data_IF_435930160990
#
_entry.id   IF_435930160990
#
_cell.length_a   1.000
_cell.length_b   1.000
_cell.length_c   1.000
_cell.angle_alpha   90.00
_cell.angle_beta   90.00
_cell.angle_gamma   90.00
#
_symmetry.space_group_name_H-M   'P 1'
#
loop_
_entity.id
_entity.type
_entity.pdbx_description
1 polymer ?
#
# COMPACT_ATOMS: atom_id res chain seq x y z
N UNK A 1 19.80 -18.46 -17.95
CA UNK A 1 18.53 -17.91 -17.39
C UNK A 1 17.90 -16.33 -17.71
N UNK A 2 17.23 -15.84 -18.67
CA UNK A 2 17.03 -14.46 -18.66
C UNK A 2 16.53 -14.00 -17.18
N UNK A 3 17.21 -12.92 -16.89
CA UNK A 3 16.50 -12.56 -15.17
C UNK A 3 15.27 -11.50 -16.24
N UNK A 4 14.11 -12.06 -16.44
CA UNK A 4 12.62 -11.64 -16.40
C UNK A 4 12.82 -10.36 -15.13
N UNK A 5 12.18 -9.15 -15.74
CA UNK A 5 12.32 -7.72 -14.51
C UNK A 5 11.38 -8.25 -13.80
N UNK A 6 11.25 -8.32 -12.53
CA UNK A 6 10.34 -8.70 -12.08
C UNK A 6 8.59 -7.90 -11.81
N UNK A 7 7.60 -8.44 -12.06
CA UNK A 7 6.61 -7.71 -12.05
C UNK A 7 6.03 -6.90 -11.13
N UNK A 8 5.15 -5.79 -12.10
CA UNK A 8 5.50 -4.36 -11.19
C UNK A 8 3.75 -4.17 -11.40
N UNK A 9 3.20 -3.95 -10.58
CA UNK A 9 1.51 -3.40 -10.94
C UNK A 9 1.38 -2.00 -9.83
N UNK A 10 0.48 -1.41 -10.55
CA UNK A 10 0.84 0.31 -9.73
C UNK A 10 -1.12 0.03 -9.98
N UNK A 11 -1.57 0.79 -8.67
CA UNK A 11 -2.81 1.26 -8.12
C UNK A 11 -2.84 2.59 -8.32
N UNK A 12 -4.02 3.31 -8.84
CA UNK A 12 -4.01 4.66 -8.35
C UNK A 12 -5.76 4.48 -7.77
N UNK A 13 -5.42 5.01 -6.53
CA UNK A 13 -6.44 5.52 -4.90
C UNK A 13 -6.80 6.92 -5.00
N UNK A 14 -8.28 6.82 -5.32
CA UNK A 14 -9.00 8.15 -5.58
C UNK A 14 -9.79 7.94 -4.15
N UNK A 15 -9.56 8.92 -2.90
CA UNK A 15 -9.99 8.54 -1.97
C UNK A 15 -11.02 9.83 -1.28
N UNK A 16 -11.99 9.37 -0.47
CA UNK A 16 -11.89 10.71 0.58
C UNK A 16 -11.16 10.65 1.72
N UNK A 17 -10.47 11.88 2.47
CA UNK A 17 -9.98 11.95 3.45
C UNK A 17 -10.78 11.29 4.51
N UNK A 18 -11.72 10.58 4.76
CA UNK A 18 -12.64 10.07 6.10
C UNK A 18 -12.50 8.56 5.74
N UNK A 19 -12.24 8.35 4.52
CA UNK A 19 -12.30 6.52 4.16
C UNK A 19 -10.98 6.04 3.92
N UNK A 20 -10.04 7.03 3.73
CA UNK A 20 -8.59 6.29 2.37
C UNK A 20 -7.62 5.86 3.67
N UNK A 21 -7.98 5.38 4.72
CA UNK A 21 -7.22 4.72 5.56
C UNK A 21 -7.40 3.38 5.46
N UNK A 22 -9.32 2.96 5.64
CA UNK A 22 -9.45 2.26 5.85
C UNK A 22 -9.38 1.06 4.57
N UNK A 23 -9.50 2.27 3.00
CA UNK A 23 -9.38 2.06 1.87
C UNK A 23 -8.12 0.93 1.71
N UNK A 24 -6.64 1.86 2.41
CA UNK A 24 -5.08 1.74 1.92
C UNK A 24 -5.22 0.48 2.78
N UNK A 25 -5.64 0.33 3.87
CA UNK A 25 -5.36 -0.66 4.74
C UNK A 25 -6.62 -2.22 4.15
N UNK A 26 -7.16 -1.92 3.65
CA UNK A 26 -8.40 -2.89 2.68
C UNK A 26 -7.00 -3.58 1.34
N UNK A 27 -6.69 -2.91 0.54
CA UNK A 27 -5.66 -3.11 0.10
C UNK A 27 -4.37 -3.78 -0.04
N UNK A 28 -3.98 -3.16 1.30
CA UNK A 28 -3.01 -4.60 1.55
C UNK A 28 -3.17 -5.47 2.42
N UNK A 29 -3.83 -5.73 3.12
CA UNK A 29 -4.58 -7.26 3.41
C UNK A 29 -5.08 -7.86 2.77
N UNK A 30 -5.57 -6.93 1.27
CA UNK A 30 -5.78 -8.35 -0.18
C UNK A 30 -4.37 -8.47 -0.59
N UNK A 31 -3.73 -7.63 -0.85
CA UNK A 31 -2.14 -8.43 -1.55
C UNK A 31 -1.24 -8.82 -0.66
N UNK A 32 -1.16 -8.94 0.48
CA UNK A 32 -0.98 -10.00 1.87
C UNK A 32 -1.42 -11.34 1.59
N UNK A 33 -2.63 -11.30 1.55
CA UNK A 33 -3.73 -12.14 1.61
C UNK A 33 -3.33 -13.58 0.68
N UNK A 34 -2.88 -12.87 -0.78
CA UNK A 34 -2.67 -13.75 -1.44
C UNK A 34 -0.88 -13.69 -1.76
N UNK A 35 -0.48 -13.29 -1.13
CA UNK A 35 1.02 -13.61 -0.98
C UNK A 35 1.83 -14.04 0.65
N UNK A 36 0.82 -14.48 1.17
CA UNK A 36 1.33 -14.83 2.68
C UNK A 36 1.01 -16.35 2.99
N UNK A 37 1.88 -16.70 2.78
CA UNK A 37 2.41 -18.21 2.56
C UNK A 37 1.80 -19.34 4.10
N UNK A 38 1.88 -18.80 5.08
CA UNK A 38 1.31 -19.51 6.47
C UNK A 38 -0.05 -19.74 6.43
N UNK A 39 -0.45 -20.67 6.96
CA UNK A 39 -1.67 -21.30 6.94
C UNK A 39 -2.72 -20.26 7.73
N UNK A 40 -4.00 -19.73 7.02
CA UNK A 40 -4.88 -18.45 7.86
C UNK A 40 -6.18 -19.33 8.63
N UNK A 41 -7.01 -18.48 9.13
CA UNK A 41 -7.85 -18.85 9.67
C UNK A 41 -9.11 -17.81 8.56
N UNK A 42 -10.11 -18.21 7.79
CA UNK A 42 -11.04 -16.99 7.11
C UNK A 42 -11.44 -15.90 7.85
N UNK A 43 -10.98 -15.00 7.47
CA UNK A 43 -11.68 -14.05 8.26
C UNK A 43 -11.98 -12.30 6.90
N UNK A 44 -12.52 -11.75 7.48
CA UNK A 44 -12.47 -10.55 6.61
C UNK A 44 -13.10 -9.45 6.70
N UNK A 45 -12.76 -8.08 6.61
CA UNK A 45 -13.36 -6.55 6.80
C UNK A 45 -14.11 -6.46 5.70
N UNK A 46 -14.97 -5.81 6.24
CA UNK A 46 -16.09 -4.42 5.43
C UNK A 46 -15.34 -3.21 4.79
N UNK A 47 -14.83 -2.63 3.72
CA UNK A 47 -14.38 -2.05 3.12
C UNK A 47 -15.29 -1.08 2.21
N UNK A 48 -16.14 0.25 2.81
CA UNK A 48 -17.16 0.85 1.56
C UNK A 48 -18.30 -0.57 1.75
N UNK A 49 -18.68 -0.94 0.60
CA UNK A 49 -19.52 -1.73 0.16
C UNK A 49 -18.75 -3.39 -0.22
N UNK A 50 -17.86 -3.23 0.39
CA UNK A 50 -16.83 -4.39 -0.45
C UNK A 50 -16.37 -5.52 0.81
N UNK A 51 -16.91 -6.82 0.88
CA UNK A 51 -15.97 -7.80 2.14
C UNK A 51 -14.67 -8.24 1.63
N UNK A 52 -13.90 -7.98 1.95
CA UNK A 52 -12.43 -7.87 1.38
C UNK A 52 -11.83 -9.06 2.80
N UNK A 53 -10.67 -9.84 1.78
CA UNK A 53 -10.06 -10.68 3.35
C UNK A 53 -9.10 -10.35 3.69
N UNK A 54 -9.27 -10.83 5.43
CA UNK A 54 -8.05 -10.12 6.25
C UNK A 54 -7.32 -10.87 6.57
N UNK A 55 -6.05 -10.97 6.48
CA UNK A 55 -4.51 -11.75 7.44
C UNK A 55 -4.74 -11.43 8.71
N UNK A 56 -5.41 -12.24 9.48
CA UNK A 56 -5.66 -12.12 11.24
C UNK A 56 -3.97 -12.43 11.99
N UNK A 57 -2.74 -11.64 11.31
CA UNK A 57 -1.72 -12.07 12.07
C UNK A 57 -1.35 -10.44 12.76
N UNK A 58 -0.94 -10.50 13.99
CA UNK A 58 -0.56 -9.28 14.92
C UNK A 58 0.59 -8.48 14.55
N UNK A 59 1.34 -9.01 14.20
CA UNK A 59 3.01 -8.29 13.34
C UNK A 59 2.79 -8.08 11.90
N UNK A 60 1.50 -8.55 10.94
CA UNK A 60 1.50 -7.68 9.72
C UNK A 60 0.43 -7.20 10.08
N UNK A 61 -0.46 -6.96 11.07
CA UNK A 61 -1.68 -6.00 11.28
C UNK A 61 -0.94 -4.53 11.70
N UNK A 62 0.24 -4.71 13.02
CA UNK A 62 0.95 -3.59 12.94
C UNK A 62 2.03 -2.93 12.16
N UNK A 63 2.50 -4.00 11.06
CA UNK A 63 3.15 -3.19 10.17
C UNK A 63 2.20 -2.05 9.13
N UNK A 64 1.01 -2.88 8.75
CA UNK A 64 0.49 -2.48 7.91
C UNK A 64 -0.19 -0.94 8.34
N UNK A 65 -0.59 -1.33 10.01
CA UNK A 65 -1.48 -0.16 10.53
C UNK A 65 -0.13 1.04 11.24
N UNK A 66 1.13 0.68 11.14
CA UNK A 66 2.20 1.79 11.02
C UNK A 66 2.52 2.56 9.95
N UNK A 67 2.61 1.49 8.59
CA UNK A 67 2.69 2.43 7.40
C UNK A 67 1.69 3.26 6.66
N UNK A 68 0.33 2.78 6.96
CA UNK A 68 -0.83 3.63 6.61
C UNK A 68 -0.67 4.66 7.40
N UNK A 69 -0.30 4.71 8.60
CA UNK A 69 -0.78 5.69 9.73
C UNK A 69 0.50 6.23 9.41
N UNK A 70 2.07 6.32 8.46
CA UNK A 70 2.86 6.74 7.98
C UNK A 70 2.18 7.62 6.67
N UNK A 71 1.60 7.25 5.96
CA UNK A 71 1.32 7.53 4.62
C UNK A 71 0.13 8.73 4.95
N UNK A 72 -0.87 8.57 5.97
CA UNK A 72 -2.02 9.43 6.10
C UNK A 72 -1.34 10.93 6.31
N UNK A 73 -0.51 10.84 7.79
CA UNK A 73 0.26 12.16 8.16
C UNK A 73 0.86 12.74 7.18
N UNK A 74 1.42 12.13 5.68
CA UNK A 74 2.33 12.63 4.87
C UNK A 74 1.21 13.41 3.81
N UNK A 75 0.25 12.82 3.81
CA UNK A 75 -1.20 13.14 2.61
C UNK A 75 -1.40 14.12 3.86
N UNK A 76 -1.55 14.73 5.23
CA UNK A 76 -2.42 15.85 5.81
C UNK A 76 -1.04 16.85 5.99
N UNK A 77 0.11 16.44 5.80
CA UNK A 77 0.92 17.64 5.93
C UNK A 77 1.38 18.65 4.78
N UNK A 78 0.46 17.97 3.27
CA UNK A 78 1.03 18.67 1.74
C UNK A 78 -0.48 19.46 1.78
N UNK A 79 -0.47 20.50 2.48
CA UNK A 79 -1.99 20.94 2.55
C UNK A 79 -1.60 22.58 2.12
N UNK A 80 -1.35 22.52 0.47
CA UNK A 80 -1.74 23.70 -0.17
C UNK A 80 -2.76 23.69 -1.15
N UNK A 81 -3.66 24.90 -0.66
CA UNK A 81 -5.03 25.40 -1.26
C UNK A 81 -5.26 24.68 -2.98
N UNK A 82 -4.22 24.69 -3.58
CA UNK A 82 -3.90 24.37 -5.38
C UNK A 82 -3.50 23.03 -5.86
N UNK A 83 -3.65 22.58 -4.53
CA UNK A 83 -3.15 21.15 -5.09
C UNK A 83 -3.51 20.09 -4.56
N UNK A 84 -3.84 18.74 -5.84
CA UNK A 84 -4.12 17.54 -5.04
C UNK A 84 -3.29 17.26 -4.44
N UNK A 85 -3.92 16.30 -3.22
CA UNK A 85 -2.59 16.32 -1.88
C UNK A 85 -2.23 14.55 -2.35
N UNK A 86 -1.32 14.32 -2.19
CA UNK A 86 -0.71 12.57 -2.90
C UNK A 86 0.18 12.11 -2.17
N UNK A 87 0.54 11.02 -2.53
CA UNK A 87 1.63 10.47 -1.57
C UNK A 87 0.87 8.81 -2.22
N UNK A 88 1.99 7.63 -1.76
CA UNK A 88 2.55 6.02 -2.17
C UNK A 88 3.17 6.00 -1.13
N UNK A 89 2.83 4.04 -1.25
CA UNK A 89 3.19 2.85 -0.87
C UNK A 89 3.68 2.23 -1.89
N UNK A 90 4.98 1.59 -1.25
CA UNK A 90 5.28 0.20 -2.31
C UNK A 90 5.44 -0.82 -1.36
N UNK A 91 4.81 -2.17 -2.09
CA UNK A 91 4.82 -3.28 -1.32
C UNK A 91 6.05 -3.71 -2.25
N UNK A 92 6.71 -4.92 -1.69
CA UNK A 92 7.58 -5.59 -2.23
C UNK A 92 7.80 -7.10 -1.57
N UNK A 93 8.03 -7.84 -2.52
CA UNK A 93 8.49 -9.35 -2.40
C UNK A 93 9.62 -9.36 -2.85
N UNK A 94 10.49 -10.09 -1.59
CA UNK A 94 11.69 -11.00 -2.01
C UNK A 94 12.12 -12.24 -1.70
N UNK A 95 13.02 -12.81 -2.40
CA UNK A 95 13.30 -14.19 -2.05
C UNK A 95 14.74 -14.20 -1.48
N UNK A 96 15.04 -14.85 -0.40
CA UNK A 96 16.43 -14.95 -0.02
C UNK A 96 16.65 -16.47 -0.77
N UNK A 97 18.30 -16.07 -1.37
CA UNK A 97 18.55 -16.53 -2.60
C UNK A 97 20.17 -17.15 -1.82
N UNK A 98 20.29 -18.44 -1.04
CA UNK A 98 21.39 -19.04 -0.47
C UNK A 98 22.16 -19.36 -1.80
N UNK A 99 23.56 -18.99 -1.95
CA UNK A 99 24.42 -19.80 -3.14
C UNK A 99 25.00 -20.84 -2.65
N UNK A 100 24.28 -22.26 -3.16
CA UNK A 100 24.53 -23.26 -3.00
C UNK A 100 26.04 -23.52 -3.55
N UNK A 101 27.24 -23.77 -2.84
CA UNK A 101 28.93 -23.59 -3.14
C UNK A 101 28.99 -24.68 -3.86
N UNK A 102 28.68 -25.03 -4.98
CA UNK A 102 29.57 -25.96 -5.77
C UNK A 102 30.56 -26.17 -5.36
N UNK A 103 30.82 -27.82 -5.03
CA UNK A 103 31.85 -28.77 -4.87
C UNK A 103 33.34 -28.24 -3.88
N UNK A 104 33.40 -27.01 -3.90
CA UNK A 104 34.43 -26.88 -3.36
C UNK A 104 34.26 -25.23 -2.07
N UNK A 105 33.28 -25.23 -1.59
CA UNK A 105 32.90 -24.42 -0.61
C UNK A 105 33.21 -24.70 0.76
N UNK A 106 33.09 -25.65 0.91
CA UNK A 106 33.41 -26.38 2.24
C UNK A 106 34.91 -26.49 3.09
N UNK A 107 35.87 -25.90 2.00
CA UNK A 107 37.41 -26.17 2.26
C UNK A 107 37.58 -24.83 2.52
N UNK A 108 36.85 -23.69 1.83
CA UNK A 108 37.79 -21.94 1.92
C UNK A 108 37.27 -21.33 2.36
N UNK A 109 36.81 -21.39 3.91
CA UNK A 109 36.17 -20.53 4.42
C UNK A 109 35.35 -19.38 4.35
N UNK A 110 34.86 -19.28 2.86
CA UNK A 110 34.31 -18.27 2.47
C UNK A 110 32.95 -18.03 2.51
N UNK A 111 32.66 -16.37 3.21
CA UNK A 111 32.07 -15.59 3.52
C UNK A 111 30.67 -15.67 2.70
N UNK A 112 29.61 -16.47 2.84
CA UNK A 112 28.45 -16.06 1.87
C UNK A 112 27.48 -14.97 2.29
N UNK A 113 27.05 -13.96 2.24
CA UNK A 113 26.31 -12.72 2.03
C UNK A 113 25.54 -13.58 1.53
N UNK A 114 23.89 -13.56 2.01
CA UNK A 114 22.53 -14.09 1.61
C UNK A 114 22.20 -12.90 1.02
N UNK A 115 21.90 -13.16 -0.77
CA UNK A 115 21.33 -12.59 -1.76
C UNK A 115 19.85 -12.50 -1.76
N UNK A 116 19.45 -10.92 -1.63
CA UNK A 116 17.73 -11.03 -1.66
C UNK A 116 17.47 -10.66 -2.99
N UNK A 117 16.40 -11.17 -3.53
CA UNK A 117 16.30 -10.91 -4.76
C UNK A 117 14.57 -10.34 -5.05
N UNK A 118 14.32 -8.95 -5.53
CA UNK A 118 12.92 -8.63 -5.49
C UNK A 118 12.29 -9.50 -6.71
N UNK A 119 11.08 -10.11 -6.09
CA UNK A 119 10.55 -10.96 -7.02
C UNK A 119 8.93 -10.86 -7.71
N UNK A 120 8.45 -9.66 -7.04
CA UNK A 120 7.45 -8.81 -7.20
C UNK A 120 7.15 -7.64 -6.61
N UNK A 121 6.36 -6.56 -7.18
CA UNK A 121 6.45 -4.95 -6.55
C UNK A 121 4.86 -4.55 -6.63
N UNK A 122 4.25 -4.22 -5.40
CA UNK A 122 2.69 -3.05 -5.70
C UNK A 122 3.01 -1.83 -5.39
N UNK A 123 2.70 -0.88 -6.43
CA UNK A 123 2.83 0.45 -5.68
C UNK A 123 1.30 1.21 -5.87
N UNK A 124 0.80 1.19 -4.45
CA UNK A 124 0.10 2.50 -4.17
C UNK A 124 0.05 3.63 -4.40
N UNK A 125 -0.26 4.42 -5.25
CA UNK A 125 -0.76 5.55 -5.85
C UNK A 125 -1.91 6.23 -5.14
N UNK A 126 -1.99 7.05 -3.99
CA UNK A 126 -2.86 7.57 -3.33
C UNK A 126 -2.85 9.19 -3.73
N UNK A 127 -4.49 9.60 -3.92
CA UNK A 127 -5.22 10.99 -4.31
C UNK A 127 -5.93 10.97 -3.45
N UNK A 128 -6.05 11.97 -2.77
CA UNK A 128 -6.95 12.42 -1.66
C UNK A 128 -7.78 13.17 -2.89
N UNK A 129 -8.75 13.25 -2.75
CA UNK A 129 -10.10 14.12 -2.82
C UNK A 129 -10.19 15.41 -2.20
N UNK A 130 -10.40 16.51 -3.15
CA UNK A 130 -10.18 18.20 -2.56
C UNK A 130 -12.29 18.20 -2.49
N UNK A 131 -12.48 18.48 -0.71
CA UNK A 131 -13.69 18.87 -0.72
C UNK A 131 -13.95 20.18 -1.92
N UNK A 132 -14.76 20.07 -3.05
CA UNK A 132 -15.69 21.02 -3.40
C UNK A 132 -16.88 21.97 -2.17
N UNK A 133 -16.25 22.98 -1.66
CA UNK A 133 -17.23 23.64 -0.97
C UNK A 133 -18.36 24.14 -2.23
N UNK A 134 -19.54 23.25 -2.52
CA UNK A 134 -20.46 24.41 -3.00
C UNK A 134 -21.20 25.48 -2.14
N UNK A 135 -20.07 26.61 -2.30
CA UNK A 135 -21.08 27.78 -2.41
C UNK A 135 -20.90 28.68 -3.28
N UNK A 136 -22.58 28.25 -3.72
CA UNK A 136 -22.76 28.83 -5.03
C UNK A 136 -24.24 29.09 -4.92
N UNK A 137 -24.78 29.72 -3.53
CA UNK A 137 -26.08 30.05 -3.74
C UNK A 137 -26.31 31.64 -4.39
N UNK A 138 -26.70 31.45 -5.78
CA UNK A 138 -26.64 33.17 -6.05
C UNK A 138 -27.55 34.37 -5.21
N UNK A 139 -26.99 35.06 -4.32
CA UNK A 139 -27.95 35.80 -3.79
C UNK A 139 -28.78 36.66 -4.53
N UNK A 140 -30.00 36.05 -4.50
CA UNK A 140 -31.26 36.93 -5.49
C UNK A 140 -31.19 38.22 -4.88
N UNK A 141 -30.79 39.39 -5.85
CA UNK A 141 -31.10 40.72 -5.28
C UNK A 141 -32.53 41.44 -4.95
N UNK A 142 -32.84 41.56 -3.65
CA UNK A 142 -33.86 41.72 -3.14
C UNK A 142 -34.40 43.06 -4.05
N UNK A 143 -35.46 43.15 -4.83
CA UNK A 143 -36.18 44.41 -5.65
C UNK A 143 -36.62 45.20 -4.73
N UNK A 144 -36.08 46.35 -4.66
CA UNK A 144 -36.59 47.33 -3.60
C UNK A 144 -38.09 47.78 -4.56
N UNK A 145 -39.10 48.21 -4.21
CA UNK A 145 -40.54 48.50 -4.49
C UNK A 145 -41.47 48.97 -3.24
#
# INVERSE_FOLDING_TARGET
MEQRKPPQYILDVFADPTCVKDIVRGILHTIFFHRYFPSLRPSSVEVLDLTLPLVADPELETLIDTRVGQLIRQLSSTSSPKSSVRGSLVVQFFEKKRRQGGGLGWFTGGAKGDEEVCWESWCLEVTLATPKTEIGRPSMPALAS
#
